data_IF_570080126979
#
_entry.id   IF_570080126979
#
_cell.length_a   1.000
_cell.length_b   1.000
_cell.length_c   1.000
_cell.angle_alpha   90.00
_cell.angle_beta   90.00
_cell.angle_gamma   90.00
#
_symmetry.space_group_name_H-M   'P 1'
#
loop_
_entity.id
_entity.type
_entity.pdbx_description
1 polymer ?
#
# COMPACT_ATOMS: atom_id res chain seq x y z
N UNK A 1 -5.53 -21.56 -15.31
CA UNK A 1 -5.99 -22.31 -13.95
C UNK A 1 -4.89 -22.53 -13.01
N UNK A 2 -4.27 -23.26 -12.92
CA UNK A 2 -2.93 -23.59 -12.17
C UNK A 2 -1.92 -22.46 -12.38
N UNK A 3 -2.09 -21.38 -13.15
CA UNK A 3 -1.19 -20.04 -13.32
C UNK A 3 -1.33 -18.95 -12.50
N UNK A 4 -2.77 -19.14 -12.21
CA UNK A 4 -2.87 -17.30 -11.30
C UNK A 4 -2.46 -17.74 -9.56
N UNK A 5 -2.78 -18.99 -9.19
CA UNK A 5 -2.51 -19.38 -7.92
C UNK A 5 -0.90 -18.81 -7.74
N UNK A 6 -0.24 -19.71 -8.78
CA UNK A 6 1.25 -19.53 -9.19
C UNK A 6 1.25 -18.57 -9.09
N UNK A 7 1.33 -17.72 -10.14
CA UNK A 7 1.54 -16.05 -10.40
C UNK A 7 1.37 -15.09 -8.73
N UNK A 8 0.43 -15.41 -8.06
CA UNK A 8 0.22 -14.75 -6.48
C UNK A 8 1.34 -15.31 -5.77
N UNK A 9 2.10 -16.68 -5.93
CA UNK A 9 2.44 -17.14 -4.81
C UNK A 9 4.36 -16.65 -5.44
N UNK A 10 4.42 -16.62 -7.44
CA UNK A 10 5.84 -15.77 -7.68
C UNK A 10 5.75 -14.71 -7.07
N UNK A 11 4.52 -13.60 -7.16
CA UNK A 11 4.17 -12.24 -6.54
C UNK A 11 4.77 -11.92 -5.21
N UNK A 12 4.43 -12.93 -4.28
CA UNK A 12 4.67 -12.49 -3.29
C UNK A 12 6.25 -12.96 -2.61
N UNK A 13 6.47 -13.94 -3.72
CA UNK A 13 8.35 -14.32 -3.41
C UNK A 13 8.74 -13.32 -3.92
N UNK A 14 8.54 -12.85 -4.97
CA UNK A 14 9.27 -11.53 -5.61
C UNK A 14 9.16 -10.07 -4.32
N UNK A 15 8.15 -9.81 -4.22
CA UNK A 15 8.02 -9.25 -2.97
C UNK A 15 8.80 -8.80 -1.57
N UNK A 16 8.60 -10.03 -1.39
CA UNK A 16 9.75 -10.51 0.04
C UNK A 16 11.21 -9.94 -0.08
N UNK A 17 11.03 -10.73 -1.35
CA UNK A 17 13.15 -10.61 -1.96
C UNK A 17 13.53 -9.02 -1.92
N UNK A 18 12.73 -8.09 -3.10
CA UNK A 18 12.27 -6.89 -3.44
C UNK A 18 12.42 -5.89 -1.45
N UNK A 19 11.78 -6.10 -0.83
CA UNK A 19 11.72 -6.09 0.46
C UNK A 19 12.98 -6.04 1.48
N UNK A 20 13.39 -7.37 1.61
CA UNK A 20 14.64 -7.52 2.13
C UNK A 20 16.08 -6.88 1.56
N UNK A 21 15.67 -6.77 -0.02
CA UNK A 21 16.89 -6.19 0.03
C UNK A 21 16.85 -4.66 -0.26
N UNK A 22 15.64 -3.89 -0.05
CA UNK A 22 15.54 -2.73 -0.01
C UNK A 22 15.97 -1.78 1.25
N UNK A 23 15.57 -3.37 2.63
CA UNK A 23 15.48 -2.79 3.60
C UNK A 23 17.41 -3.19 4.44
N UNK A 24 17.66 -3.73 3.63
CA UNK A 24 19.41 -3.95 3.92
C UNK A 24 19.95 -2.87 3.37
N UNK A 25 19.34 -2.36 1.73
CA UNK A 25 20.46 -1.24 1.56
C UNK A 25 19.73 0.50 2.34
N UNK A 26 18.96 0.40 2.41
CA UNK A 26 18.28 1.54 3.26
C UNK A 26 19.27 1.76 4.84
N UNK A 27 19.24 0.40 5.73
CA UNK A 27 20.09 0.00 6.41
C UNK A 27 21.45 0.23 6.61
N UNK A 28 22.19 0.08 5.37
CA UNK A 28 23.50 0.75 4.63
C UNK A 28 23.67 1.98 4.69
N UNK A 29 22.57 2.41 3.92
CA UNK A 29 22.57 3.96 4.23
C UNK A 29 22.49 4.38 5.22
N UNK A 30 21.98 4.44 5.96
CA UNK A 30 21.93 4.94 7.48
C UNK A 30 22.89 4.82 8.56
N UNK A 31 23.59 3.30 8.63
CA UNK A 31 25.40 3.30 9.00
C UNK A 31 25.80 3.78 8.61
N UNK A 32 26.13 4.28 7.29
CA UNK A 32 26.90 5.17 6.68
C UNK A 32 26.51 6.54 7.00
N UNK A 33 25.69 6.83 7.15
CA UNK A 33 25.43 8.46 7.87
C UNK A 33 26.08 8.67 9.80
N UNK A 34 26.34 7.40 10.07
CA UNK A 34 26.75 7.06 11.48
C UNK A 34 27.67 7.62 11.55
N UNK A 35 29.48 7.02 10.25
CA UNK A 35 30.35 7.69 10.47
C UNK A 35 30.83 9.20 10.79
N UNK A 36 30.07 10.14 10.47
CA UNK A 36 30.12 11.94 10.79
C UNK A 36 29.93 11.81 12.11
N UNK A 37 29.36 11.15 13.32
CA UNK A 37 29.45 11.32 14.75
C UNK A 37 30.14 10.39 15.32
N UNK A 38 30.42 10.88 16.29
CA UNK A 38 31.29 10.47 17.39
C UNK A 38 30.85 10.68 18.68
N UNK A 39 31.03 9.40 19.83
CA UNK A 39 30.85 10.08 20.98
C UNK A 39 32.07 10.59 21.80
N UNK A 40 31.24 12.32 22.65
CA UNK A 40 31.96 13.00 23.00
C UNK A 40 32.24 12.96 24.59
N UNK A 41 32.23 11.45 24.92
CA UNK A 41 32.00 10.82 26.59
C UNK A 41 31.65 12.04 27.18
N UNK A 42 30.20 12.70 26.79
CA UNK A 42 29.49 13.59 28.06
C UNK A 42 28.97 13.11 28.89
N UNK A 43 29.43 11.51 29.39
CA UNK A 43 28.73 11.66 30.82
C UNK A 43 27.15 11.18 31.21
N UNK A 44 26.70 11.45 30.12
CA UNK A 44 24.46 11.45 30.04
C UNK A 44 24.30 10.23 29.68
N UNK A 45 25.46 9.40 28.97
CA UNK A 45 24.90 8.34 28.60
C UNK A 45 25.82 6.94 29.16
N UNK A 46 25.34 6.37 29.85
CA UNK A 46 25.95 5.24 31.16
C UNK A 46 26.57 3.92 30.39
N UNK A 47 26.72 3.90 29.16
CA UNK A 47 27.38 3.28 28.30
C UNK A 47 28.18 4.08 27.18
N UNK A 48 29.23 4.82 27.32
CA UNK A 48 29.92 5.54 25.68
C UNK A 48 30.29 4.72 24.78
N UNK A 49 29.37 4.60 24.11
CA UNK A 49 29.89 3.92 22.76
C UNK A 49 28.86 3.87 21.49
N UNK A 50 28.95 3.87 20.43
CA UNK A 50 28.60 4.02 19.37
C UNK A 50 26.71 3.49 19.20
N UNK A 51 26.08 4.02 19.34
CA UNK A 51 24.68 3.56 19.40
C UNK A 51 24.39 2.33 18.74
N UNK A 52 24.30 0.83 18.70
CA UNK A 52 23.80 -0.05 17.55
C UNK A 52 22.69 0.05 16.44
N UNK A 53 21.54 0.80 17.08
CA UNK A 53 19.89 0.66 16.65
C UNK A 53 20.09 2.56 16.25
N UNK A 54 19.62 2.98 15.47
CA UNK A 54 19.51 4.22 14.99
C UNK A 54 18.03 5.06 16.05
N UNK A 55 17.10 3.87 15.92
CA UNK A 55 15.92 4.14 17.03
C UNK A 55 16.05 4.19 18.32
N UNK A 56 17.37 3.96 18.61
CA UNK A 56 17.40 4.24 20.22
C UNK A 56 17.21 5.39 21.04
N UNK A 57 16.76 5.14 22.26
CA UNK A 57 16.75 6.85 22.99
C UNK A 57 17.64 7.10 23.33
N UNK A 58 18.26 8.25 23.08
CA UNK A 58 19.74 8.84 23.19
C UNK A 58 19.29 10.20 24.26
N UNK A 59 20.33 9.91 25.10
CA UNK A 59 20.73 11.73 26.18
C UNK A 59 20.08 13.00 25.11
N UNK A 60 19.87 13.68 25.70
CA UNK A 60 19.25 15.29 24.77
C UNK A 60 21.10 15.90 24.40
N UNK A 61 21.92 15.82 25.05
CA UNK A 61 23.39 15.99 24.71
C UNK A 61 24.05 15.08 24.03
N UNK A 62 23.43 14.00 23.47
CA UNK A 62 24.19 12.50 22.75
C UNK A 62 24.22 13.52 21.29
N UNK A 63 25.68 13.03 20.69
CA UNK A 63 26.17 13.73 19.73
C UNK A 63 25.20 12.60 18.66
N UNK A 64 25.51 11.27 18.61
CA UNK A 64 24.31 10.43 17.77
C UNK A 64 22.72 10.96 17.90
N UNK A 65 22.17 11.84 18.36
CA UNK A 65 21.02 12.76 18.43
C UNK A 65 21.20 13.75 16.42
N UNK A 66 22.36 13.69 16.49
CA UNK A 66 22.29 14.51 15.38
C UNK A 66 22.29 13.46 13.95
N UNK A 67 23.03 12.69 14.08
CA UNK A 67 22.66 11.46 13.18
C UNK A 67 21.42 11.08 12.88
N UNK A 68 20.39 10.73 14.30
CA UNK A 68 18.77 10.44 14.05
C UNK A 68 18.34 11.88 13.39
N UNK A 69 18.61 13.21 13.38
CA UNK A 69 18.13 14.29 12.82
C UNK A 69 18.24 14.12 11.41
N UNK A 70 19.56 13.76 10.97
CA UNK A 70 19.75 13.95 10.05
C UNK A 70 19.48 12.45 9.09
N UNK A 71 19.22 11.79 9.17
CA UNK A 71 18.28 10.45 9.02
C UNK A 71 17.09 10.53 8.63
N UNK A 72 16.70 11.79 9.79
CA UNK A 72 14.72 12.27 9.52
C UNK A 72 14.84 13.08 8.59
N UNK A 73 15.79 14.02 8.54
CA UNK A 73 15.66 14.50 7.29
C UNK A 73 15.99 14.34 6.08
N UNK A 74 16.21 13.51 5.75
CA UNK A 74 17.52 12.71 4.90
C UNK A 74 16.20 11.92 4.37
N UNK A 75 14.72 11.26 5.11
CA UNK A 75 13.68 10.70 4.81
C UNK A 75 12.70 11.82 4.26
N UNK A 76 12.44 13.03 5.09
CA UNK A 76 11.42 13.69 4.35
C UNK A 76 11.63 14.54 3.25
N UNK A 77 13.38 15.03 3.04
CA UNK A 77 13.18 16.03 1.88
C UNK A 77 14.03 15.30 0.77
N UNK A 78 14.56 13.78 0.59
CA UNK A 78 14.60 13.06 -0.86
C UNK A 78 14.48 11.76 -0.51
N UNK A 79 14.39 11.24 -0.05
CA UNK A 79 13.73 9.70 -0.20
C UNK A 79 12.40 9.25 -0.08
N UNK A 80 11.41 10.06 0.68
CA UNK A 80 10.28 10.20 0.50
C UNK A 80 9.35 10.77 -0.71
N UNK A 81 9.76 12.32 -1.10
CA UNK A 81 9.51 13.07 -2.43
C UNK A 81 10.12 12.30 -3.19
N UNK A 82 10.87 11.54 -3.88
CA UNK A 82 11.49 10.87 -5.15
C UNK A 82 10.12 9.26 -4.88
N UNK A 83 10.13 8.86 -3.99
CA UNK A 83 9.22 7.15 -4.16
C UNK A 83 8.45 8.10 -4.15
N UNK A 84 7.52 9.18 -3.58
CA UNK A 84 5.75 9.66 -3.64
C UNK A 84 6.23 10.25 -5.79
N UNK A 85 7.57 10.54 -5.78
CA UNK A 85 7.39 10.96 -7.45
C UNK A 85 6.88 10.06 -8.52
N UNK A 86 8.15 9.14 -8.19
CA UNK A 86 8.00 7.64 -9.01
C UNK A 86 6.36 7.07 -8.97
N UNK A 87 6.21 6.63 -7.81
CA UNK A 87 4.70 6.35 -7.84
C UNK A 87 3.38 7.11 -8.87
N UNK A 88 3.50 8.39 -8.77
CA UNK A 88 2.44 8.82 -9.21
C UNK A 88 3.23 8.89 -10.57
N UNK A 89 4.20 8.59 -11.44
CA UNK A 89 4.46 8.26 -13.07
C UNK A 89 3.83 6.95 -12.99
N UNK A 90 4.19 5.81 -12.30
CA UNK A 90 3.48 4.50 -12.34
C UNK A 90 1.85 5.10 -12.41
N UNK A 91 1.11 5.52 -11.58
CA UNK A 91 -0.02 5.69 -11.92
C UNK A 91 -0.40 6.54 -12.75
N UNK A 92 0.03 7.58 -13.91
CA UNK A 92 -0.06 8.35 -14.81
C UNK A 92 -0.18 7.41 -15.71
N UNK A 93 1.19 6.70 -15.63
CA UNK A 93 1.66 5.17 -17.01
C UNK A 93 0.05 4.48 -16.90
N UNK A 94 -0.63 4.54 -16.21
CA UNK A 94 -1.79 3.46 -16.12
C UNK A 94 -2.89 4.20 -16.91
N UNK A 95 -2.82 5.16 -17.87
CA UNK A 95 -3.52 6.15 -18.57
C UNK A 95 -3.90 5.33 -19.82
N UNK A 96 -2.22 4.86 -20.17
CA UNK A 96 -2.06 4.15 -21.70
C UNK A 96 -2.98 2.70 -21.67
N UNK A 97 -3.52 2.59 -20.24
CA UNK A 97 -4.38 1.44 -20.43
C UNK A 97 -5.48 1.90 -20.16
N UNK A 98 -6.97 0.84 -20.84
CA UNK A 98 -8.42 1.14 -19.97
C UNK A 98 -8.65 -0.20 -20.39
N UNK A 99 -10.15 -0.30 -19.55
CA UNK A 99 -11.13 -0.86 -18.88
C UNK A 99 -11.48 -1.33 -20.29
N UNK A 100 -11.51 -2.96 -20.28
CA UNK A 100 -12.30 -3.34 -21.74
C UNK A 100 -13.70 -4.58 -21.04
N UNK A 101 -13.99 -3.92 -20.20
CA UNK A 101 -15.30 -3.74 -20.01
C UNK A 101 -15.89 -5.59 -19.32
N UNK A 102 -14.59 -6.36 -19.12
CA UNK A 102 -14.88 -7.56 -18.73
C UNK A 102 -15.85 -8.00 -17.76
N UNK A 103 -16.47 -6.81 -17.14
CA UNK A 103 -17.37 -6.90 -16.00
C UNK A 103 -16.85 -7.58 -14.42
N UNK A 104 -15.54 -7.52 -14.50
CA UNK A 104 -14.94 -8.43 -13.46
C UNK A 104 -15.24 -7.84 -11.82
N UNK A 105 -14.35 -6.54 -12.11
CA UNK A 105 -14.60 -5.71 -11.09
C UNK A 105 -16.31 -4.85 -10.45
N UNK A 106 -16.88 -5.05 -11.79
CA UNK A 106 -18.46 -4.25 -11.33
C UNK A 106 -19.06 -5.64 -11.10
N UNK A 107 -18.83 -6.76 -11.12
CA UNK A 107 -19.77 -7.73 -10.66
C UNK A 107 -19.20 -8.01 -9.33
N UNK A 108 -18.09 -8.42 -8.81
CA UNK A 108 -17.37 -8.42 -7.73
C UNK A 108 -16.54 -7.69 -7.35
N UNK A 109 -16.71 -6.13 -7.09
CA UNK A 109 -15.68 -5.57 -5.95
C UNK A 109 -15.96 -6.20 -4.74
N UNK A 110 -14.78 -6.16 -4.01
CA UNK A 110 -14.69 -6.34 -2.44
C UNK A 110 -14.08 -5.21 -1.87
N UNK A 111 -14.65 -5.09 -0.40
CA UNK A 111 -14.00 -4.04 0.42
C UNK A 111 -13.77 -5.15 1.77
N UNK A 112 -12.75 -4.95 2.76
CA UNK A 112 -12.58 -4.86 3.68
C UNK A 112 -14.10 -3.89 4.98
N UNK A 113 -14.82 -3.34 4.27
CA UNK A 113 -15.49 -2.46 5.25
C UNK A 113 -17.27 -3.18 4.20
N UNK A 114 -17.77 -3.68 5.77
CA UNK A 114 -19.44 -4.00 5.44
C UNK A 114 -20.17 -2.23 4.78
N UNK A 115 -21.27 -3.00 3.88
CA UNK A 115 -21.99 -1.84 3.87
C UNK A 115 -22.21 -1.01 4.23
N UNK A 116 -22.74 -1.14 6.15
CA UNK A 116 -23.06 -0.04 7.05
C UNK A 116 -21.88 0.75 7.29
N UNK A 117 -20.86 0.24 7.27
CA UNK A 117 -19.59 0.78 7.56
C UNK A 117 -19.16 2.27 6.27
N UNK A 118 -19.35 1.93 5.65
CA UNK A 118 -19.43 2.29 3.92
C UNK A 118 -19.94 3.43 4.16
N UNK A 119 -21.51 3.42 4.43
CA UNK A 119 -22.30 4.13 4.38
C UNK A 119 -22.07 5.29 5.76
N UNK A 120 -21.75 4.83 6.71
CA UNK A 120 -20.88 5.41 8.19
C UNK A 120 -20.41 6.76 7.27
N UNK A 121 -19.26 6.20 6.96
CA UNK A 121 -17.98 6.93 6.34
C UNK A 121 -18.47 7.72 5.02
N UNK A 122 -19.24 7.39 4.60
CA UNK A 122 -19.92 8.28 3.31
C UNK A 122 -20.65 9.74 3.94
N UNK A 123 -21.33 9.38 5.25
CA UNK A 123 -21.97 10.61 5.73
C UNK A 123 -20.64 11.47 6.59
N UNK A 124 -19.81 11.00 6.64
CA UNK A 124 -18.27 11.41 6.85
C UNK A 124 -17.64 11.88 6.24
N UNK A 125 -17.78 12.51 5.33
CA UNK A 125 -17.61 13.28 3.89
C UNK A 125 -16.16 12.43 3.36
N UNK A 126 -16.25 10.30 3.50
CA UNK A 126 -15.49 9.78 2.77
C UNK A 126 -15.61 9.88 1.44
N UNK A 127 -14.80 10.33 0.71
CA UNK A 127 -15.31 10.52 -1.11
C UNK A 127 -15.09 9.33 -1.36
N UNK A 128 -14.47 8.30 -1.25
CA UNK A 128 -13.94 7.16 -1.74
C UNK A 128 -15.45 6.07 -1.37
N UNK A 129 -16.08 6.33 0.17
CA UNK A 129 -17.02 5.20 0.59
C UNK A 129 -18.05 5.86 0.05
N UNK A 130 -18.04 7.25 -0.16
CA UNK A 130 -19.79 7.67 -1.06
C UNK A 130 -19.84 7.26 -2.13
N UNK A 131 -18.75 7.86 -3.22
CA UNK A 131 -18.96 6.76 -4.25
C UNK A 131 -19.30 5.84 -4.46
N UNK A 132 -18.62 4.82 -3.46
CA UNK A 132 -18.89 3.22 -3.28
C UNK A 132 -20.13 3.15 -3.15
N UNK A 133 -20.81 3.53 -2.50
CA UNK A 133 -22.29 3.10 -1.58
C UNK A 133 -23.15 3.63 -3.11
N UNK A 134 -22.76 4.77 -3.63
CA UNK A 134 -23.45 5.24 -4.86
C UNK A 134 -23.88 4.27 -5.73
N UNK A 135 -22.63 3.22 -6.20
CA UNK A 135 -22.62 2.77 -7.27
C UNK A 135 -22.75 0.82 -7.00
N UNK A 136 -22.25 0.46 -5.86
CA UNK A 136 -22.10 -0.45 -5.56
C UNK A 136 -23.21 -1.22 -4.52
N UNK A 137 -23.90 -2.18 -4.31
CA UNK A 137 -24.79 -2.94 -3.76
C UNK A 137 -24.39 -3.80 -3.23
N UNK A 138 -24.51 -4.45 -1.48
CA UNK A 138 -23.44 -5.85 -1.10
C UNK A 138 -24.30 -7.21 -1.71
N UNK A 139 -24.00 -8.31 -2.06
CA UNK A 139 -24.45 -9.45 -2.54
C UNK A 139 -25.03 -9.73 -0.89
N UNK A 140 -26.24 -10.48 -1.33
CA UNK A 140 -26.70 -11.07 0.11
C UNK A 140 -26.11 -12.39 0.80
N UNK A 141 -25.27 -13.05 0.45
CA UNK A 141 -23.95 -13.55 0.63
C UNK A 141 -23.02 -14.21 0.17
N UNK A 142 -21.96 -14.62 0.94
CA UNK A 142 -20.89 -14.61 0.14
C UNK A 142 -20.83 -15.68 -1.08
N UNK A 143 -22.06 -16.83 -1.02
CA UNK A 143 -22.17 -17.93 -1.44
C UNK A 143 -22.45 -16.97 -3.37
N UNK A 144 -23.41 -16.36 -3.31
CA UNK A 144 -24.01 -15.86 -4.00
C UNK A 144 -23.26 -14.85 -5.17
N UNK A 145 -22.08 -14.36 -4.69
CA UNK A 145 -20.64 -13.64 -5.02
C UNK A 145 -19.80 -14.42 -5.34
N UNK A 146 -19.56 -15.62 -4.98
CA UNK A 146 -18.63 -16.80 -4.92
C UNK A 146 -19.49 -17.82 -6.60
N UNK A 147 -20.60 -17.48 -7.22
CA UNK A 147 -21.29 -17.99 -8.21
C UNK A 147 -21.15 -17.39 -9.60
N UNK A 148 -20.34 -16.01 -9.16
CA UNK A 148 -20.32 -15.02 -10.08
C UNK A 148 -18.75 -15.02 -11.05
N UNK A 149 -17.90 -15.36 -10.06
CA UNK A 149 -16.11 -15.74 -10.47
C UNK A 149 -15.51 -16.66 -8.95
N UNK A 150 -15.91 -18.04 -9.46
CA UNK A 150 -15.56 -18.30 -8.12
C UNK A 150 -14.09 -18.65 -7.89
N UNK A 151 -13.21 -18.39 -9.18
CA UNK A 151 -11.81 -18.40 -9.06
C UNK A 151 -11.25 -17.32 -7.73
N UNK A 152 -11.39 -16.06 -8.78
CA UNK A 152 -10.96 -14.47 -8.36
C UNK A 152 -11.70 -15.07 -6.77
N UNK A 153 -12.98 -14.62 -6.69
CA UNK A 153 -13.82 -15.00 -4.99
C UNK A 153 -12.97 -15.66 -4.31
N UNK A 154 -12.60 -16.82 -4.29
CA UNK A 154 -11.82 -17.60 -3.38
C UNK A 154 -10.30 -17.08 -3.30
N UNK A 155 -9.71 -16.82 -4.10
CA UNK A 155 -8.19 -15.95 -4.51
C UNK A 155 -8.98 -14.79 -3.41
N UNK A 156 -9.36 -13.68 -2.85
CA UNK A 156 -9.71 -12.75 -2.65
C UNK A 156 -10.08 -13.32 -0.85
N UNK A 157 -10.90 -14.25 -0.58
CA UNK A 157 -11.40 -15.20 0.54
C UNK A 157 -10.30 -15.53 1.39
N UNK A 158 -9.31 -16.36 0.21
CA UNK A 158 -8.22 -17.11 1.06
C UNK A 158 -7.07 -15.99 1.56
N UNK A 159 -6.89 -14.83 0.36
CA UNK A 159 -5.84 -13.64 0.76
C UNK A 159 -6.44 -12.76 2.29
N UNK A 160 -7.74 -12.25 2.42
CA UNK A 160 -8.33 -11.27 2.76
C UNK A 160 -9.67 -11.72 3.99
N UNK A 161 -9.93 -12.88 3.98
CA UNK A 161 -11.10 -13.82 4.10
C UNK A 161 -10.77 -14.48 5.61
N UNK A 162 -9.79 -15.17 6.01
CA UNK A 162 -9.45 -15.78 7.75
C UNK A 162 -9.69 -15.19 8.48
N UNK A 163 -10.14 -13.82 8.62
CA UNK A 163 -10.58 -13.29 9.99
C UNK A 163 -12.06 -12.58 9.60
N UNK A 164 -12.72 -12.67 8.01
CA UNK A 164 -14.54 -12.07 8.00
C UNK A 164 -14.60 -11.26 7.92
N UNK A 165 -13.37 -10.26 7.02
CA UNK A 165 -13.30 -8.66 7.01
C UNK A 165 -14.09 -8.74 5.41
N UNK A 166 -13.66 -9.47 4.45
CA UNK A 166 -14.00 -8.95 3.10
C UNK A 166 -15.43 -9.19 3.12
N UNK A 167 -16.16 -8.01 2.35
CA UNK A 167 -17.33 -7.82 1.67
C UNK A 167 -17.25 -7.57 0.67
N UNK A 168 -18.47 -8.39 -0.35
CA UNK A 168 -18.51 -8.70 -1.90
C UNK A 168 -19.80 -7.61 -2.28
N UNK A 169 -19.63 -7.34 -3.21
CA UNK A 169 -20.82 -6.11 -3.69
C UNK A 169 -20.56 -6.24 -5.73
N UNK A 170 -21.78 -5.97 -5.71
CA UNK A 170 -21.74 -5.93 -7.49
C UNK A 170 -22.75 -4.46 -8.18
N UNK A 171 -22.10 -3.45 -8.96
CA UNK A 171 -22.45 -2.45 -9.44
C UNK A 171 -23.86 -2.71 -10.06
N UNK A 172 -24.71 -1.86 -9.11
CA UNK A 172 -26.19 -1.74 -9.43
C UNK A 172 -26.47 -1.17 -11.11
N UNK A 173 -25.61 -0.62 -11.80
CA UNK A 173 -25.51 0.03 -13.41
C UNK A 173 -25.64 -0.99 -14.18
N UNK A 174 -24.95 -1.83 -13.95
CA UNK A 174 -24.43 -3.36 -14.88
C UNK A 174 -25.21 -4.25 -15.53
N UNK A 175 -25.29 -4.54 -16.53
CA UNK A 175 -26.37 -4.90 -17.44
C UNK A 175 -26.01 -6.18 -18.37
N UNK A 176 -26.96 -7.21 -18.55
CA UNK A 176 -26.70 -7.93 -19.53
C UNK A 176 -25.87 -7.93 -20.09
N UNK A 177 -23.92 -9.33 -20.46
CA UNK A 177 -23.19 -8.89 -21.42
C UNK A 177 -22.53 -7.87 -21.23
N UNK A 178 -21.88 -7.83 -19.78
CA UNK A 178 -21.08 -6.36 -18.96
C UNK A 178 -21.53 -5.01 -19.59
N UNK A 179 -22.48 -5.00 -19.79
CA UNK A 179 -22.93 -3.41 -20.95
C UNK A 179 -22.72 -2.29 -19.44
N UNK A 180 -22.30 -1.55 -19.22
CA UNK A 180 -22.60 -0.34 -18.47
C UNK A 180 -22.97 0.38 -18.81
N UNK A 181 -24.39 1.02 -18.92
CA UNK A 181 -25.11 2.18 -19.82
C UNK A 181 -24.70 3.48 -19.17
N UNK A 182 -23.97 3.76 -18.05
CA UNK A 182 -23.16 4.89 -17.70
C UNK A 182 -21.48 5.09 -18.01
N UNK A 183 -21.37 4.09 -19.09
CA UNK A 183 -19.70 3.79 -19.12
C UNK A 183 -18.98 5.45 -19.35
N UNK A 184 -19.50 6.32 -20.27
CA UNK A 184 -19.09 7.54 -20.56
C UNK A 184 -18.94 9.01 -19.19
N UNK A 185 -20.46 8.23 -18.22
CA UNK A 185 -20.80 9.16 -17.49
C UNK A 185 -19.99 8.74 -16.21
N UNK A 186 -19.61 7.73 -16.27
CA UNK A 186 -19.27 7.04 -15.15
C UNK A 186 -18.65 7.54 -13.51
N UNK A 187 -18.68 7.24 -12.81
CA UNK A 187 -18.61 8.07 -10.80
C UNK A 187 -16.85 7.95 -11.45
N UNK A 188 -15.65 8.34 -10.64
CA UNK A 188 -14.54 8.40 -10.48
C UNK A 188 -13.77 7.28 -10.46
N UNK A 189 -14.57 6.81 -8.89
CA UNK A 189 -13.83 6.00 -8.46
C UNK A 189 -13.82 4.22 -9.56
N UNK A 190 -14.78 4.53 -10.91
CA UNK A 190 -14.86 3.44 -11.80
C UNK A 190 -14.16 4.15 -12.67
N UNK A 191 -13.84 5.18 -12.90
CA UNK A 191 -12.55 5.49 -13.73
C UNK A 191 -11.07 5.58 -13.60
N UNK A 192 -10.97 5.41 -12.09
CA UNK A 192 -9.64 5.38 -11.42
C UNK A 192 -9.15 4.15 -11.46
N UNK A 193 -10.72 3.25 -11.15
CA UNK A 193 -9.50 1.73 -11.00
C UNK A 193 -9.21 0.99 -11.86
N UNK A 194 -8.34 0.10 -11.71
CA UNK A 194 -7.46 0.05 -10.62
C UNK A 194 -6.22 1.53 -9.75
N UNK A 195 -6.47 2.15 -8.75
CA UNK A 195 -5.72 3.13 -8.88
C UNK A 195 -4.32 2.47 -7.67
N UNK A 196 -4.32 1.06 -7.34
CA UNK A 196 -2.89 0.73 -7.10
C UNK A 196 -2.73 -0.64 -7.80
N UNK A 197 -1.48 -0.20 -8.54
CA UNK A 197 -0.78 -1.74 -9.26
C UNK A 197 -0.36 -2.66 -8.03
N UNK A 198 -0.98 -2.77 -6.69
CA UNK A 198 -0.73 -4.03 -5.95
C UNK A 198 -2.34 -4.74 -5.91
N UNK A 199 -3.07 -4.25 -6.42
CA UNK A 199 -4.53 -4.75 -6.82
C UNK A 199 -4.65 -6.44 -7.23
N UNK A 200 -5.49 -6.86 -6.83
CA UNK A 200 -5.02 -8.52 -7.53
C UNK A 200 -6.10 -8.36 -8.75
N UNK A 201 -5.79 -8.15 -9.85
CA UNK A 201 -6.32 -8.26 -11.28
C UNK A 201 -6.36 -9.08 -12.23
N UNK A 202 -7.39 -10.08 -12.30
CA UNK A 202 -7.69 -11.06 -13.60
C UNK A 202 -6.61 -11.01 -14.97
N UNK A 203 -5.93 -12.07 -15.04
CA UNK A 203 -5.72 -11.95 -16.65
C UNK A 203 -6.44 -11.20 -17.51
N UNK A 204 -7.75 -11.31 -17.59
CA UNK A 204 -8.49 -10.70 -18.58
C UNK A 204 -8.45 -9.36 -18.15
N UNK A 205 -8.58 -8.60 -17.24
CA UNK A 205 -8.65 -7.42 -16.89
C UNK A 205 -7.93 -6.43 -18.28
N UNK A 206 -8.42 -5.04 -18.07
CA UNK A 206 -7.52 -4.44 -18.99
C UNK A 206 -6.28 -3.51 -19.01
N UNK A 207 -5.95 -3.48 -17.21
CA UNK A 207 -5.21 -3.06 -16.88
C UNK A 207 -3.77 -4.65 -16.66
N UNK A 208 -4.36 -5.40 -16.50
CA UNK A 208 -3.49 -6.48 -15.94
C UNK A 208 -1.96 -6.80 -16.80
N UNK A 209 -1.88 -6.05 -17.97
CA UNK A 209 -0.19 -5.83 -18.80
C UNK A 209 -0.04 -4.23 -17.98
N UNK A 210 -0.35 -3.36 -17.88
CA UNK A 210 0.67 -2.11 -16.99
C UNK A 210 0.91 -2.64 -15.52
N UNK A 211 -0.06 -3.60 -14.50
CA UNK A 211 0.09 -4.32 -13.50
C UNK A 211 1.37 -5.15 -13.54
N UNK A 212 1.95 -6.20 -14.81
CA UNK A 212 2.87 -6.63 -14.84
C UNK A 212 4.08 -6.07 -15.44
N UNK A 213 3.81 -4.79 -15.72
CA UNK A 213 5.21 -4.16 -16.67
C UNK A 213 5.49 -3.27 -15.29
N UNK A 214 4.68 -2.76 -14.74
CA UNK A 214 5.34 -2.19 -13.41
C UNK A 214 5.64 -2.51 -12.33
N UNK A 215 5.41 -4.21 -12.23
CA UNK A 215 5.27 -5.14 -10.83
C UNK A 215 6.75 -4.51 -10.00
N UNK A 216 7.67 -4.98 -10.80
CA UNK A 216 9.14 -4.59 -9.69
C UNK A 216 8.60 -3.41 -9.43
N UNK A 217 8.47 -2.63 -10.05
CA UNK A 217 8.94 -0.99 -9.14
C UNK A 217 7.93 -0.37 -8.12
N UNK A 218 6.45 -0.97 -8.77
CA UNK A 218 5.19 -0.86 -7.79
C UNK A 218 5.88 -1.32 -6.40
N UNK A 219 6.12 -3.03 -6.48
CA UNK A 219 6.88 -3.26 -5.43
C UNK A 219 8.32 -3.10 -4.45
N UNK A 220 9.19 -2.30 -4.89
CA UNK A 220 10.21 -1.41 -4.34
C UNK A 220 9.57 -0.33 -4.20
N UNK A 221 8.81 0.48 -4.48
CA UNK A 221 8.85 1.53 -4.34
C UNK A 221 7.43 1.42 -2.67
N UNK A 222 6.86 0.49 -2.87
CA UNK A 222 5.96 -0.20 -1.87
C UNK A 222 6.58 -0.58 -0.61
N UNK A 223 7.75 -1.27 -0.94
CA UNK A 223 8.74 -1.40 0.55
C UNK A 223 9.34 -0.59 1.00
N UNK A 224 10.04 0.09 0.33
CA UNK A 224 10.77 1.43 0.49
C UNK A 224 10.00 2.24 1.38
N UNK A 225 8.19 2.47 0.85
CA UNK A 225 7.66 3.41 1.94
C UNK A 225 7.77 2.60 3.53
N UNK A 226 7.57 1.21 3.24
CA UNK A 226 6.97 0.65 4.69
C UNK A 226 8.01 0.95 5.65
N UNK A 227 9.46 1.03 4.39
CA UNK A 227 10.60 0.90 5.57
C UNK A 227 10.75 2.34 5.98
N UNK A 228 11.28 3.53 4.90
CA UNK A 228 10.95 4.92 5.69
C UNK A 228 10.56 5.07 6.90
N UNK A 229 8.92 4.87 6.19
CA UNK A 229 7.96 4.72 7.53
C UNK A 229 8.21 4.52 8.65
N UNK A 230 8.64 3.52 8.59
CA UNK A 230 8.82 2.40 10.23
C UNK A 230 10.23 3.56 10.68
N UNK A 231 11.11 3.86 10.17
CA UNK A 231 12.10 4.91 10.54
C UNK A 231 11.65 6.02 11.09
N UNK A 232 11.07 6.77 9.96
CA UNK A 232 10.80 8.21 10.81
C UNK A 232 9.88 8.28 11.68
N UNK A 233 8.83 7.07 11.72
CA UNK A 233 8.37 7.19 13.10
C UNK A 233 9.37 7.01 14.21
N UNK A 234 9.87 5.58 14.09
CA UNK A 234 10.47 5.51 15.67
C UNK A 234 11.49 6.41 15.77
N UNK A 235 12.16 6.72 14.84
CA UNK A 235 13.49 7.90 15.06
C UNK A 235 12.64 9.02 15.71
N UNK A 236 11.64 9.35 14.81
CA UNK A 236 11.29 10.95 15.54
C UNK A 236 10.53 10.72 17.10
N UNK A 237 9.85 9.75 17.50
CA UNK A 237 9.79 9.05 18.57
C UNK A 237 10.65 9.14 19.62
N UNK A 238 11.59 8.51 19.51
CA UNK A 238 13.15 8.31 20.03
C UNK A 238 13.55 9.98 20.08
N UNK A 239 13.54 10.90 19.30
CA UNK A 239 13.93 12.44 19.47
C UNK A 239 12.77 12.78 20.37
N UNK A 240 12.17 12.44 20.70
CA UNK A 240 10.58 13.14 21.00
C UNK A 240 10.44 13.22 22.71
N UNK A 241 10.69 11.71 23.55
CA UNK A 241 10.67 11.05 24.21
C UNK A 241 11.12 12.10 25.98
N UNK A 242 11.81 13.04 25.51
CA UNK A 242 13.06 13.70 26.58
C UNK A 242 12.07 15.24 26.26
N UNK A 243 11.35 15.97 25.48
CA UNK A 243 10.38 17.00 26.17
C UNK A 243 9.81 16.92 27.40
N UNK A 244 9.55 15.78 28.09
CA UNK A 244 8.97 16.22 29.38
C UNK A 244 10.15 17.11 30.22
N UNK A 245 10.42 18.20 30.52
CA UNK A 245 10.95 18.93 31.99
C UNK A 245 9.51 18.54 33.17
#
# INVERSE_FOLDING_TARGET
MKNFELQLKNERELYRELFLNASKSFKELIDKLKGDFTCKNCGECGNCGAPEDITAKLPQGCAYRGWQEMVVHLIKTEVAPDIIGKTREIQEYRHSFRCKRTGTCCRLASSEFSYEELKEKAKNNDNFAGQFVEVFVPYKNIEDAKKVFPEYASILLEKFGEDGGLNFYHCKHLKDGNVCPIYESRPQICRDFPDDPLAILPPTCGYYAWKEEVAVAAYTFHAMSQIYGFYLEKITAALSSDKKA
#
